data_IF_705957261900
#
_entry.id   IF_705957261900
#
_cell.length_a   1.000
_cell.length_b   1.000
_cell.length_c   1.000
_cell.angle_alpha   90.00
_cell.angle_beta   90.00
_cell.angle_gamma   90.00
#
_symmetry.space_group_name_H-M   'P 1'
#
loop_
_entity.id
_entity.type
_entity.pdbx_description
1 polymer ?
#
# COMPACT_ATOMS: atom_id res chain seq x y z
N UNK A 1 -20.93 -0.80 -1.48
CA UNK A 1 -19.75 -1.40 -1.71
C UNK A 1 -19.63 -2.35 -0.32
N UNK A 2 -19.58 -3.86 -0.38
CA UNK A 2 -19.06 -4.53 1.02
C UNK A 2 -18.42 -3.85 1.51
N UNK A 3 -18.05 -4.03 2.49
CA UNK A 3 -17.24 -3.87 3.36
C UNK A 3 -16.58 -5.04 3.96
N UNK A 4 -15.29 -5.04 3.57
CA UNK A 4 -14.60 -7.09 3.89
C UNK A 4 -14.80 -7.03 5.85
N UNK A 5 -14.64 -8.47 5.98
CA UNK A 5 -14.67 -8.27 7.48
C UNK A 5 -13.27 -7.84 8.00
N UNK A 6 -13.18 -7.49 9.14
CA UNK A 6 -12.42 -6.82 10.03
C UNK A 6 -10.88 -6.91 9.65
N UNK A 7 -10.83 -8.42 9.38
CA UNK A 7 -9.22 -9.02 9.20
C UNK A 7 -8.36 -8.91 8.15
N UNK A 8 -9.14 -8.56 7.25
CA UNK A 8 -7.99 -8.41 5.97
C UNK A 8 -7.95 -7.42 4.91
N UNK A 9 -7.15 -6.98 4.66
CA UNK A 9 -6.82 -5.38 3.93
C UNK A 9 -7.01 -6.33 2.48
N UNK A 10 -7.79 -5.36 1.41
CA UNK A 10 -7.78 -5.19 -0.13
C UNK A 10 -6.21 -4.46 -0.25
N UNK A 11 -5.97 -5.20 -1.35
CA UNK A 11 -4.51 -4.07 -2.05
C UNK A 11 -4.63 -4.09 -3.28
N UNK A 12 -3.77 -3.79 -4.39
CA UNK A 12 -4.57 -3.70 -5.67
C UNK A 12 -4.40 -4.90 -6.24
N UNK A 13 -3.83 -6.32 -6.11
CA UNK A 13 -3.99 -7.55 -6.34
C UNK A 13 -4.65 -8.46 -5.93
N UNK A 14 -3.94 -8.61 -4.41
CA UNK A 14 -3.73 -9.16 -3.31
C UNK A 14 -4.51 -8.43 -2.19
N UNK A 15 -4.91 -9.40 -1.08
CA UNK A 15 -5.69 -9.27 0.11
C UNK A 15 -4.77 -9.90 1.16
N UNK A 16 -4.56 -8.91 2.46
CA UNK A 16 -3.08 -9.09 3.09
C UNK A 16 -3.77 -9.23 4.89
N UNK A 17 -3.30 -9.69 5.81
CA UNK A 17 -4.00 -9.39 6.94
C UNK A 17 -3.76 -8.14 7.40
N UNK A 18 -5.14 -7.40 7.94
CA UNK A 18 -5.25 -6.08 8.62
C UNK A 18 -4.20 -5.91 9.87
N UNK A 19 -3.89 -4.74 10.18
CA UNK A 19 -2.56 -4.26 11.06
C UNK A 19 -4.05 -4.15 11.96
N UNK A 20 -3.36 -4.44 13.39
CA UNK A 20 -4.13 -4.17 14.80
C UNK A 20 -4.30 -3.00 14.99
N UNK A 21 -3.58 -1.54 14.75
CA UNK A 21 -3.61 -0.54 14.80
C UNK A 21 -2.88 -0.18 13.67
N UNK A 22 -3.69 1.46 13.51
CA UNK A 22 -3.06 2.63 12.37
C UNK A 22 -2.96 4.00 13.45
N UNK A 23 -2.02 4.67 12.13
CA UNK A 23 -2.08 6.09 12.81
C UNK A 23 -2.61 6.96 11.89
N UNK A 24 -3.08 8.42 12.20
CA UNK A 24 -3.69 9.31 11.61
C UNK A 24 -2.23 9.34 10.16
N UNK A 25 -2.96 9.78 9.12
CA UNK A 25 -1.65 9.84 8.12
C UNK A 25 -2.34 11.01 6.92
N UNK A 26 -1.09 11.64 6.02
CA UNK A 26 -1.99 12.34 4.73
C UNK A 26 -1.25 11.22 3.98
N UNK A 27 -1.84 11.36 3.00
CA UNK A 27 -1.13 10.56 1.61
C UNK A 27 -1.52 10.75 0.51
N UNK A 28 -0.80 11.23 -0.37
CA UNK A 28 -1.05 11.64 -1.72
C UNK A 28 -0.90 10.34 -2.31
N UNK A 29 -2.25 9.97 -3.42
CA UNK A 29 -2.09 8.41 -4.26
C UNK A 29 -2.72 9.05 -5.40
N UNK A 30 -2.58 8.31 -6.30
CA UNK A 30 -3.67 8.08 -7.66
C UNK A 30 -5.08 7.48 -6.93
N UNK A 31 -6.23 8.66 -7.84
CA UNK A 31 -7.89 8.47 -7.45
C UNK A 31 -8.10 6.51 -7.55
N UNK A 32 -7.15 5.62 -8.29
CA UNK A 32 -7.82 4.35 -8.61
C UNK A 32 -7.37 3.51 -8.35
N UNK A 33 -5.77 3.74 -6.81
CA UNK A 33 -5.20 2.94 -6.54
C UNK A 33 -5.75 2.33 -5.38
N UNK A 34 -5.42 1.57 -4.07
CA UNK A 34 -5.86 1.40 -2.54
C UNK A 34 -4.26 1.80 -2.14
N UNK A 35 -3.06 1.53 -2.16
CA UNK A 35 -1.79 2.45 -1.37
C UNK A 35 -1.26 3.69 -1.92
N UNK A 36 -0.69 4.42 -1.32
CA UNK A 36 -0.11 5.77 -2.20
C UNK A 36 1.34 5.66 -2.68
N UNK A 37 1.52 7.29 -3.41
CA UNK A 37 2.77 7.56 -4.03
C UNK A 37 3.97 7.64 -2.71
N UNK A 38 3.46 8.45 -1.84
CA UNK A 38 3.91 9.02 -0.70
C UNK A 38 3.01 9.67 0.46
N UNK A 39 3.78 9.91 1.68
CA UNK A 39 2.80 10.04 2.67
C UNK A 39 3.49 10.94 4.34
N UNK A 40 2.78 11.48 5.20
CA UNK A 40 3.43 11.38 6.18
C UNK A 40 2.49 10.84 7.41
N UNK A 41 3.03 10.61 8.78
CA UNK A 41 1.74 10.40 9.62
C UNK A 41 2.01 11.22 10.76
N UNK A 42 1.24 11.25 12.11
CA UNK A 42 1.04 12.13 12.85
C UNK A 42 2.21 12.09 14.00
N UNK A 43 3.49 10.93 13.22
CA UNK A 43 4.55 10.73 14.73
C UNK A 43 5.73 11.66 13.73
N UNK A 44 5.45 12.33 12.58
CA UNK A 44 6.32 13.03 11.60
C UNK A 44 7.23 11.90 10.75
N UNK A 45 6.99 10.75 10.45
CA UNK A 45 7.76 9.71 9.66
C UNK A 45 7.08 9.87 8.53
N UNK A 46 8.01 9.90 7.24
CA UNK A 46 7.63 10.47 6.22
C UNK A 46 8.01 8.95 4.96
N UNK A 47 7.23 8.88 4.13
CA UNK A 47 8.02 7.50 3.46
C UNK A 47 7.13 7.70 1.86
N UNK A 48 7.86 7.20 0.92
CA UNK A 48 7.77 7.53 -0.50
C UNK A 48 8.10 6.08 -1.16
N UNK A 49 7.43 6.08 -2.16
CA UNK A 49 7.93 4.66 -2.84
C UNK A 49 8.49 5.31 -4.27
N UNK A 50 9.49 4.48 -5.23
CA UNK A 50 10.45 5.03 -6.37
C UNK A 50 9.91 3.66 -7.25
N UNK A 51 9.73 4.28 -8.60
CA UNK A 51 10.24 3.04 -9.39
C UNK A 51 11.70 2.77 -9.48
N UNK A 52 11.57 1.11 -9.73
CA UNK A 52 12.78 0.42 -9.72
C UNK A 52 13.41 -0.44 -11.38
N UNK A 53 14.10 -0.59 -11.75
CA UNK A 53 14.22 -1.31 -13.10
C UNK A 53 14.97 -2.38 -12.32
N UNK A 54 14.82 -3.53 -12.20
CA UNK A 54 15.59 -4.62 -12.01
C UNK A 54 16.31 -5.26 -13.04
N UNK A 55 17.30 -5.80 -13.18
CA UNK A 55 18.39 -7.18 -14.07
C UNK A 55 17.44 -8.34 -14.06
N UNK A 56 17.22 -9.13 -13.03
CA UNK A 56 16.21 -9.79 -12.82
C UNK A 56 15.25 -10.23 -13.21
N UNK A 57 14.52 -11.12 -13.58
CA UNK A 57 13.10 -11.15 -14.42
C UNK A 57 12.24 -11.55 -13.37
N UNK A 58 10.86 -10.57 -13.18
CA UNK A 58 10.07 -10.20 -12.64
C UNK A 58 9.35 -11.81 -12.38
N UNK A 59 8.78 -11.87 -11.23
CA UNK A 59 7.66 -12.83 -10.65
C UNK A 59 6.70 -12.96 -11.47
N UNK A 60 6.04 -13.86 -12.57
CA UNK A 60 4.65 -13.72 -12.32
C UNK A 60 3.76 -13.66 -11.85
N UNK A 61 4.04 -14.37 -10.48
CA UNK A 61 2.57 -14.30 -9.07
C UNK A 61 2.74 -12.71 -9.09
N UNK A 62 0.61 -13.03 -8.79
CA UNK A 62 0.99 -11.50 -7.96
C UNK A 62 1.17 -11.23 -7.00
N UNK A 63 1.53 -9.92 -6.53
CA UNK A 63 2.46 -9.46 -5.28
C UNK A 63 1.96 -8.15 -5.07
N UNK A 64 2.53 -7.69 -3.77
CA UNK A 64 2.04 -6.04 -3.08
C UNK A 64 3.03 -5.47 -4.59
N UNK A 65 2.18 -4.03 -4.94
CA UNK A 65 2.61 -3.31 -5.51
C UNK A 65 3.69 -2.17 -4.32
N UNK A 66 4.82 -1.79 -5.00
CA UNK A 66 5.56 -0.34 -4.29
C UNK A 66 4.67 0.56 -3.41
N UNK A 67 3.68 1.26 -4.67
CA UNK A 67 2.61 1.72 -3.94
C UNK A 67 1.45 1.28 -2.62
N UNK A 68 1.34 0.00 -2.74
CA UNK A 68 0.41 -0.57 -1.73
C UNK A 68 1.49 -0.75 -0.35
N UNK A 69 2.31 -0.80 -0.09
CA UNK A 69 3.50 -0.57 1.10
C UNK A 69 3.33 0.86 2.12
N UNK A 70 3.00 2.09 0.66
CA UNK A 70 2.35 3.24 1.23
C UNK A 70 1.06 3.42 1.68
N UNK A 71 1.08 3.69 2.94
CA UNK A 71 0.00 3.82 3.64
C UNK A 71 -0.27 3.66 4.95
#
# INVERSE_FOLDING_TARGET
MCKPSIDDLQCTYISIPQAEHTHAVVLSRPAWLWGAEMGANEHGVCIGNEAIWTKEPVDPEEALLGMDLVR
#
